data_IF_136092308431
#
_entry.id   IF_136092308431
#
_cell.length_a   1.000
_cell.length_b   1.000
_cell.length_c   1.000
_cell.angle_alpha   90.00
_cell.angle_beta   90.00
_cell.angle_gamma   90.00
#
_symmetry.space_group_name_H-M   'P 1'
#
loop_
_entity.id
_entity.type
_entity.pdbx_description
1 polymer ?
#
# COMPACT_ATOMS: atom_id res chain seq x y z
N UNK A 1 0.20 -10.49 15.20
CA UNK A 1 0.28 -9.50 13.96
C UNK A 1 -1.13 -8.82 13.68
N UNK A 2 -2.11 -8.86 14.29
CA UNK A 2 -3.04 -7.81 14.17
C UNK A 2 -3.47 -7.54 16.00
N UNK A 3 -2.62 -6.87 16.59
CA UNK A 3 -2.60 -6.17 17.96
C UNK A 3 -3.66 -4.66 16.51
N UNK A 4 -4.51 -4.63 18.36
CA UNK A 4 -5.47 -3.04 18.08
C UNK A 4 -4.57 -2.12 17.21
N UNK A 5 -3.48 -2.27 17.98
CA UNK A 5 -2.76 -0.69 18.31
C UNK A 5 -1.41 -1.13 16.49
N UNK A 6 -1.30 -2.12 16.30
CA UNK A 6 -0.26 -3.08 15.50
C UNK A 6 -0.77 -2.29 13.99
N UNK A 7 -1.42 -2.25 13.53
CA UNK A 7 -2.29 -1.44 12.21
C UNK A 7 -1.64 -0.12 12.08
N UNK A 8 -2.03 0.33 13.36
CA UNK A 8 -1.40 1.95 12.97
C UNK A 8 -0.26 2.20 13.59
N UNK A 9 0.32 1.33 13.87
CA UNK A 9 1.84 1.51 14.42
C UNK A 9 2.74 1.47 13.05
N UNK A 10 2.36 0.30 12.46
CA UNK A 10 2.95 0.08 11.26
C UNK A 10 2.66 1.08 9.89
N UNK A 11 1.39 1.41 10.05
CA UNK A 11 1.57 2.66 8.68
C UNK A 11 2.18 3.72 8.96
N UNK A 12 1.94 4.21 10.10
CA UNK A 12 3.05 5.48 10.96
C UNK A 12 4.52 4.57 10.35
N UNK A 13 5.17 4.02 11.08
CA UNK A 13 6.53 3.91 11.20
C UNK A 13 7.13 3.56 9.76
N UNK A 14 6.32 3.06 8.52
CA UNK A 14 6.54 2.46 7.54
C UNK A 14 6.78 4.27 6.77
N UNK A 15 6.00 5.28 7.09
CA UNK A 15 5.60 6.25 6.66
C UNK A 15 6.60 7.14 6.98
N UNK A 16 7.22 8.33 6.25
CA UNK A 16 8.22 9.28 5.90
C UNK A 16 7.74 10.83 7.52
N UNK A 17 6.55 10.77 7.31
CA UNK A 17 5.41 12.10 8.13
C UNK A 17 5.93 11.32 9.38
N UNK A 18 5.87 12.33 10.55
CA UNK A 18 5.69 11.32 11.63
C UNK A 18 4.71 13.06 12.46
N UNK A 19 4.86 13.21 13.77
CA UNK A 19 3.65 14.20 14.43
C UNK A 19 5.36 15.51 15.08
N UNK A 20 6.39 14.59 14.67
CA UNK A 20 7.46 15.90 15.35
C UNK A 20 8.40 16.43 14.08
N UNK A 21 7.79 16.10 12.61
CA UNK A 21 8.00 15.78 11.35
C UNK A 21 8.58 14.95 10.51
N UNK A 22 8.95 15.48 9.47
CA UNK A 22 9.83 14.60 8.65
C UNK A 22 11.00 13.85 8.87
N UNK A 23 10.81 12.30 8.93
CA UNK A 23 12.00 11.66 9.34
C UNK A 23 11.95 10.38 8.31
N UNK A 24 12.99 9.33 7.92
CA UNK A 24 13.32 8.44 7.19
C UNK A 24 12.29 7.32 7.92
N UNK A 25 11.79 6.64 6.59
CA UNK A 25 11.09 5.54 7.40
C UNK A 25 11.10 4.41 7.92
N UNK A 26 10.87 3.78 8.59
CA UNK A 26 10.99 2.72 9.17
C UNK A 26 10.95 1.07 8.40
N UNK A 27 11.70 0.34 8.71
CA UNK A 27 10.62 -1.35 7.58
C UNK A 27 10.03 -1.92 8.15
N UNK A 28 8.56 -2.32 8.19
CA UNK A 28 8.35 -3.66 8.95
C UNK A 28 6.83 -3.92 8.03
N UNK A 29 7.32 -5.31 7.99
CA UNK A 29 6.83 -5.94 6.97
C UNK A 29 5.61 -6.91 8.11
N UNK A 30 4.06 -7.40 7.31
CA UNK A 30 3.21 -7.94 8.53
C UNK A 30 3.60 -9.20 8.13
N UNK A 31 2.65 -10.25 8.97
CA UNK A 31 2.60 -11.41 8.73
C UNK A 31 3.20 -12.60 9.02
N UNK A 32 4.87 -11.84 9.84
CA UNK A 32 6.22 -12.84 9.97
C UNK A 32 6.88 -12.87 8.30
N UNK A 33 6.56 -12.26 7.56
CA UNK A 33 6.98 -12.35 6.41
C UNK A 33 8.54 -11.53 5.98
N UNK A 34 9.52 -12.40 6.22
CA UNK A 34 10.65 -11.51 6.59
C UNK A 34 11.58 -11.43 5.19
N UNK A 35 10.80 -12.28 4.26
CA UNK A 35 11.55 -12.07 3.25
C UNK A 35 11.22 -11.14 2.32
N UNK A 36 9.60 -10.52 2.89
CA UNK A 36 9.29 -9.29 2.23
C UNK A 36 9.64 -7.66 2.62
N UNK A 37 10.20 -8.31 4.10
CA UNK A 37 10.72 -7.08 4.76
C UNK A 37 12.52 -6.75 4.54
N UNK A 38 12.83 -7.68 3.96
CA UNK A 38 14.40 -7.68 3.20
C UNK A 38 13.90 -7.16 1.95
N UNK A 39 13.01 -7.17 1.21
CA UNK A 39 12.84 -6.66 0.09
C UNK A 39 12.66 -5.35 0.03
N UNK A 40 11.98 -4.93 1.20
CA UNK A 40 11.54 -3.65 1.53
C UNK A 40 12.72 -2.64 1.97
N UNK A 41 13.54 -3.85 2.67
CA UNK A 41 14.40 -3.16 3.24
C UNK A 41 15.30 -2.49 2.10
N UNK A 42 15.59 -3.33 0.91
CA UNK A 42 16.86 -3.18 -0.23
C UNK A 42 16.04 -1.75 -0.79
N UNK A 43 14.58 -2.02 -1.31
CA UNK A 43 13.83 -0.96 -1.76
C UNK A 43 14.17 0.32 -1.07
N UNK A 44 14.09 0.22 0.55
CA UNK A 44 14.32 1.81 0.72
C UNK A 44 15.57 1.98 1.21
N UNK A 45 16.58 1.28 0.71
CA UNK A 45 18.41 1.48 1.18
C UNK A 45 18.33 2.13 -0.45
N UNK A 46 17.81 1.56 -1.60
CA UNK A 46 18.24 2.13 -3.23
C UNK A 46 17.68 3.82 -3.22
N UNK A 47 16.50 3.43 -3.03
CA UNK A 47 15.62 4.39 -3.32
C UNK A 47 15.52 5.92 -2.13
N UNK A 48 15.36 5.42 -0.98
CA UNK A 48 15.61 6.24 0.34
C UNK A 48 13.72 6.78 0.37
N UNK A 49 12.69 5.78 -0.41
CA UNK A 49 11.60 5.87 -0.38
C UNK A 49 11.34 5.33 0.65
N UNK A 50 9.71 5.55 1.07
CA UNK A 50 9.03 4.48 1.74
C UNK A 50 8.00 3.39 1.22
N UNK A 51 8.33 2.30 1.45
CA UNK A 51 7.80 1.22 0.78
C UNK A 51 6.38 0.89 1.67
N UNK A 52 5.89 -0.01 0.76
CA UNK A 52 4.46 -0.75 1.03
C UNK A 52 4.25 -2.19 0.93
N UNK A 53 4.22 -2.75 1.86
CA UNK A 53 3.36 -3.78 2.01
C UNK A 53 2.14 -3.81 1.32
N UNK A 54 2.27 -4.88 0.70
CA UNK A 54 1.03 -5.57 0.05
C UNK A 54 0.49 -7.00 -0.35
N UNK A 55 -0.53 -7.48 -0.10
CA UNK A 55 -0.68 -8.49 -1.38
C UNK A 55 -1.73 -8.79 -2.10
N UNK A 56 -0.84 -9.32 -3.37
CA UNK A 56 -1.17 -9.38 -4.72
C UNK A 56 -2.83 -10.44 -4.25
N UNK A 57 -3.84 -9.30 -4.20
CA UNK A 57 -5.15 -10.50 -3.40
C UNK A 57 -5.97 -11.08 -4.66
N UNK A 58 -6.13 -10.24 -6.14
CA UNK A 58 -6.87 -11.06 -7.43
C UNK A 58 -6.10 -10.11 -8.36
N UNK A 59 -6.26 -10.64 -9.67
CA UNK A 59 -7.21 -10.09 -10.56
C UNK A 59 -8.58 -9.97 -11.07
N UNK A 60 -8.83 -9.10 -11.13
CA UNK A 60 -9.90 -8.31 -11.96
C UNK A 60 -9.91 -8.29 -13.52
N UNK A 61 -10.53 -9.14 -14.13
CA UNK A 61 -10.74 -9.05 -15.84
C UNK A 61 -11.90 -7.81 -15.87
N UNK A 62 -12.03 -7.24 -16.75
CA UNK A 62 -12.79 -6.44 -17.31
C UNK A 62 -14.22 -7.02 -17.09
N UNK A 63 -14.99 -7.53 -17.70
CA UNK A 63 -15.90 -8.84 -17.35
C UNK A 63 -16.13 -8.81 -15.82
N UNK A 64 -15.38 -9.35 -15.02
CA UNK A 64 -15.22 -9.60 -13.72
C UNK A 64 -15.51 -8.47 -12.97
N UNK A 65 -15.27 -7.00 -13.31
CA UNK A 65 -15.45 -5.96 -12.71
C UNK A 65 -16.93 -5.38 -12.92
N UNK A 66 -17.60 -5.65 -14.49
CA UNK A 66 -18.83 -4.92 -14.89
C UNK A 66 -20.14 -6.16 -14.12
N UNK A 67 -19.65 -7.22 -14.37
CA UNK A 67 -20.43 -8.11 -13.14
C UNK A 67 -20.62 -7.79 -12.00
N UNK A 68 -19.34 -7.67 -11.46
CA UNK A 68 -19.99 -6.95 -10.03
C UNK A 68 -20.83 -5.76 -9.46
N UNK A 69 -20.15 -4.78 -10.43
CA UNK A 69 -20.29 -3.34 -10.10
C UNK A 69 -20.95 -2.68 -11.57
N UNK A 70 -21.69 -3.01 -12.31
CA UNK A 70 -21.86 -2.19 -13.97
C UNK A 70 -20.79 -1.71 -14.76
N UNK A 71 -19.79 -1.16 -13.98
CA UNK A 71 -18.93 -0.33 -14.62
C UNK A 71 -18.02 -1.73 -15.37
N UNK A 72 -17.55 -1.07 -16.64
CA UNK A 72 -16.32 -1.85 -17.30
C UNK A 72 -15.07 -1.43 -17.84
N UNK A 73 -14.07 -1.26 -16.90
CA UNK A 73 -12.61 -0.95 -17.11
C UNK A 73 -12.26 -1.14 -18.53
N UNK A 74 -11.45 -0.61 -19.49
CA UNK A 74 -10.46 -0.74 -20.92
C UNK A 74 -9.70 -1.77 -20.35
N UNK A 75 -8.93 -2.11 -19.46
CA UNK A 75 -8.39 -3.31 -19.02
C UNK A 75 -8.18 -3.92 -17.97
N UNK A 76 -7.67 -5.39 -17.76
CA UNK A 76 -7.48 -5.70 -15.65
C UNK A 76 -6.45 -5.01 -15.27
N UNK A 77 -6.85 -5.45 -13.79
CA UNK A 77 -5.71 -5.00 -13.27
C UNK A 77 -5.76 -6.02 -12.10
N UNK A 78 -4.22 -5.61 -11.31
CA UNK A 78 -4.18 -6.56 -10.26
C UNK A 78 -4.68 -6.04 -9.25
N UNK A 79 -5.70 -6.16 -7.81
CA UNK A 79 -6.18 -5.28 -6.88
C UNK A 79 -5.06 -6.38 -5.70
N UNK A 80 -4.09 -4.72 -5.10
CA UNK A 80 -2.93 -4.44 -4.16
C UNK A 80 -3.87 -4.11 -2.91
N UNK A 81 -3.76 -4.90 -2.06
CA UNK A 81 -4.57 -4.53 -0.75
C UNK A 81 -3.36 -5.31 0.36
N UNK A 82 -3.22 -4.23 1.87
CA UNK A 82 -3.13 -4.20 3.00
C UNK A 82 -3.85 -3.52 3.81
N UNK A 83 -4.06 -4.00 5.20
CA UNK A 83 -3.88 -3.41 6.48
C UNK A 83 -2.54 -3.09 7.43
N UNK A 84 -2.49 -2.16 7.55
CA UNK A 84 -1.06 -1.80 8.65
C UNK A 84 -0.06 -1.01 8.04
N UNK A 85 0.68 -1.95 6.98
CA UNK A 85 2.18 -1.55 6.87
C UNK A 85 1.94 -0.64 5.86
N UNK A 86 0.51 -0.37 5.17
CA UNK A 86 0.26 0.47 3.91
C UNK A 86 1.24 2.05 4.72
N UNK A 87 2.17 2.43 4.44
CA UNK A 87 2.83 3.67 4.66
C UNK A 87 1.62 4.58 3.86
N UNK A 88 1.80 5.81 4.36
CA UNK A 88 0.58 6.86 3.91
C UNK A 88 1.29 7.73 3.00
N UNK A 89 2.28 8.15 2.85
CA UNK A 89 3.08 7.83 1.62
C UNK A 89 2.32 7.24 0.25
N UNK A 90 2.12 6.05 0.61
CA UNK A 90 1.10 5.63 -0.89
C UNK A 90 0.18 5.90 -1.59
N UNK A 91 -0.38 7.26 -0.58
CA UNK A 91 -1.32 7.82 -0.53
C UNK A 91 -1.49 8.76 -2.15
N UNK A 92 0.02 8.53 -2.67
CA UNK A 92 0.18 9.07 -4.20
C UNK A 92 -0.10 10.79 -3.86
N UNK A 93 -0.16 11.22 -2.67
CA UNK A 93 -0.16 12.71 -2.56
C UNK A 93 1.49 13.79 -2.75
N UNK A 94 2.84 12.70 -2.58
CA UNK A 94 3.71 13.43 -3.10
C UNK A 94 3.43 13.74 -4.59
N UNK A 95 4.48 14.67 -5.04
CA UNK A 95 4.23 15.10 -6.45
C UNK A 95 5.42 15.36 -6.86
N UNK A 96 6.43 15.15 -8.00
CA UNK A 96 7.36 14.81 -8.54
C UNK A 96 7.79 16.32 -9.06
N UNK A 97 8.84 16.79 -9.59
CA UNK A 97 9.15 18.12 -10.23
C UNK A 97 7.45 18.91 -11.59
N UNK A 98 6.99 17.69 -12.44
CA UNK A 98 6.21 17.91 -13.23
C UNK A 98 4.91 17.84 -12.66
N UNK A 99 4.50 17.58 -11.45
CA UNK A 99 3.53 17.92 -10.78
C UNK A 99 2.76 16.30 -10.60
N UNK A 100 3.24 15.22 -10.93
CA UNK A 100 2.80 14.32 -11.04
C UNK A 100 2.59 13.40 -9.59
N UNK A 101 1.99 12.09 -9.30
CA UNK A 101 1.86 11.68 -8.18
C UNK A 101 2.79 10.97 -8.07
N UNK A 102 3.35 10.83 -6.78
CA UNK A 102 4.95 9.85 -6.78
C UNK A 102 5.12 9.14 -5.66
N UNK A 103 6.32 8.88 -5.00
CA UNK A 103 6.40 8.62 -3.48
C UNK A 103 8.37 9.37 -3.09
N UNK A 104 8.24 10.11 -2.58
CA UNK A 104 9.79 11.00 -2.65
C UNK A 104 10.42 10.29 -2.00
N UNK A 105 12.22 10.48 -2.18
CA UNK A 105 12.89 9.97 -1.30
C UNK A 105 12.66 10.78 0.13
N UNK A 106 12.95 10.24 1.56
CA UNK A 106 12.55 10.68 2.45
C UNK A 106 13.20 12.53 2.86
N UNK A 107 14.57 12.38 2.30
CA UNK A 107 15.20 13.99 1.93
C UNK A 107 14.28 14.90 0.98
N UNK A 108 13.42 14.51 0.39
CA UNK A 108 12.49 15.51 -0.51
C UNK A 108 11.00 15.65 0.67
N UNK A 109 10.66 14.45 1.18
CA UNK A 109 9.52 15.17 1.71
C UNK A 109 9.48 16.26 2.71
N UNK A 110 8.76 17.10 2.55
CA UNK A 110 8.35 18.13 3.65
C UNK A 110 7.06 17.75 4.42
N UNK A 111 6.82 18.29 5.51
CA UNK A 111 5.71 18.28 6.97
C UNK A 111 4.08 18.70 5.71
N UNK A 112 4.35 19.65 4.42
CA UNK A 112 2.98 19.89 3.67
C UNK A 112 2.61 18.12 2.95
N UNK A 113 3.48 17.61 2.14
CA UNK A 113 3.46 16.27 1.87
C UNK A 113 2.82 15.62 2.80
N UNK A 114 3.56 15.55 4.25
CA UNK A 114 2.58 14.65 5.21
C UNK A 114 1.55 15.12 5.54
N UNK A 115 1.03 16.40 5.41
CA UNK A 115 -0.42 16.71 6.28
C UNK A 115 -1.49 16.27 4.70
N UNK A 116 -0.67 16.78 3.48
CA UNK A 116 -1.14 15.88 2.43
C UNK A 116 -1.84 14.30 2.57
N UNK A 117 -0.81 13.41 2.75
CA UNK A 117 -1.33 12.38 3.23
C UNK A 117 -1.88 11.75 4.13
N UNK A 118 -1.93 12.83 5.51
CA UNK A 118 -2.80 11.99 6.10
C UNK A 118 -4.37 12.60 5.84
N UNK A 119 -4.44 13.95 5.38
CA UNK A 119 -5.47 14.10 4.97
C UNK A 119 -6.52 13.61 4.16
N UNK A 120 -5.72 12.76 3.09
CA UNK A 120 -6.10 11.29 2.06
C UNK A 120 -6.61 10.18 3.14
N UNK A 121 -6.04 10.18 4.30
CA UNK A 121 -5.94 8.97 4.93
C UNK A 121 -6.71 9.04 5.77
N UNK A 122 -8.35 7.60 6.22
CA UNK A 122 -8.94 8.03 6.53
C UNK A 122 -8.87 6.64 7.82
N UNK A 123 -9.23 6.54 8.90
CA UNK A 123 -9.32 5.65 10.04
C UNK A 123 -9.79 5.28 10.21
N UNK A 124 -9.84 3.78 10.23
CA UNK A 124 -10.85 3.06 10.41
C UNK A 124 -10.53 1.64 11.65
N UNK A 125 -11.96 1.57 12.52
CA UNK A 125 -11.87 0.59 13.25
C UNK A 125 -11.03 -0.79 12.72
N UNK A 126 -10.00 -1.14 13.95
CA UNK A 126 -9.44 -2.50 13.16
C UNK A 126 -10.46 -3.73 13.56
N UNK A 127 -11.37 -3.47 12.84
CA UNK A 127 -12.18 -4.49 13.59
C UNK A 127 -11.60 -6.00 12.95
N UNK A 128 -11.37 -6.97 13.15
CA UNK A 128 -10.72 -8.85 12.94
C UNK A 128 -11.93 -9.49 13.75
N UNK A 129 -12.64 -10.48 12.87
CA UNK A 129 -13.67 -10.75 13.22
C UNK A 129 -12.73 -12.51 14.18
N UNK A 130 -11.72 -12.47 14.21
CA UNK A 130 -11.35 -13.67 14.89
C UNK A 130 -9.98 -12.99 15.95
N UNK A 131 -10.11 -11.52 16.07
CA UNK A 131 -9.32 -10.86 16.95
C UNK A 131 -10.04 -9.71 17.82
N UNK A 132 -10.43 -10.30 18.58
CA UNK A 132 -11.62 -9.32 19.08
C UNK A 132 -10.37 -8.41 19.28
N UNK A 133 -10.17 -6.95 18.72
CA UNK A 133 -9.61 -5.97 19.64
C UNK A 133 -9.84 -4.85 19.00
N UNK A 134 -9.76 -3.84 19.61
CA UNK A 134 -10.12 -2.41 19.33
C UNK A 134 -8.93 -1.96 18.90
N UNK A 135 -8.66 -0.89 17.88
CA UNK A 135 -7.58 0.14 17.35
C UNK A 135 -8.05 0.45 16.00
N UNK A 136 -7.39 1.04 15.04
CA UNK A 136 -7.17 1.79 14.16
C UNK A 136 -6.20 1.26 12.84
N UNK A 137 -6.84 1.20 11.97
CA UNK A 137 -6.25 0.62 10.80
C UNK A 137 -6.09 1.88 9.58
N UNK A 138 -4.95 2.29 9.04
CA UNK A 138 -5.25 3.35 7.79
C UNK A 138 -5.95 2.63 6.39
N UNK A 139 -6.95 3.68 6.04
CA UNK A 139 -7.40 3.02 4.45
C UNK A 139 -7.25 4.65 3.74
N UNK A 140 -6.67 4.00 2.71
CA UNK A 140 -6.65 5.06 1.70
C UNK A 140 -6.52 4.31 -0.30
N UNK A 141 -7.20 5.24 -0.87
CA UNK A 141 -6.79 4.47 -2.38
C UNK A 141 -5.52 5.72 -2.87
N UNK A 142 -4.48 4.76 -3.22
CA UNK A 142 -3.43 5.59 -3.94
C UNK A 142 -3.95 5.89 -5.29
N UNK A 143 -3.36 7.29 -5.29
CA UNK A 143 -3.66 8.44 -6.50
C UNK A 143 -3.03 7.41 -7.96
N UNK A 144 -4.14 7.56 -9.19
CA UNK A 144 -4.13 7.03 -10.12
C UNK A 144 -3.17 7.65 -10.87
N UNK A 145 -2.23 7.09 -11.94
CA UNK A 145 -1.61 7.53 -12.08
C UNK A 145 0.26 7.53 -11.68
N UNK A 146 0.29 7.34 -10.60
CA UNK A 146 1.39 7.01 -9.57
C UNK A 146 2.28 5.47 -10.15
N UNK A 147 3.14 6.12 -10.94
CA UNK A 147 4.26 4.47 -11.21
C UNK A 147 4.74 4.36 -9.99
N UNK A 148 4.67 2.68 -9.95
CA UNK A 148 5.17 1.87 -8.86
C UNK A 148 6.65 0.95 -9.62
N UNK A 149 7.34 0.16 -8.38
CA UNK A 149 8.08 -0.62 -9.02
C UNK A 149 7.51 -2.31 -7.39
N UNK A 150 6.96 -3.09 -8.24
CA UNK A 150 6.39 -4.18 -7.24
C UNK A 150 7.85 -4.76 -7.54
N UNK A 151 8.25 -5.90 -6.08
CA UNK A 151 9.60 -6.49 -5.77
C UNK A 151 9.48 -7.63 -4.68
N UNK A 152 9.29 -8.64 -5.14
CA UNK A 152 9.28 -9.87 -4.09
C UNK A 152 10.87 -11.09 -4.13
N UNK A 153 11.10 -10.98 -3.22
CA UNK A 153 12.38 -12.61 -3.15
C UNK A 153 11.28 -13.93 -2.98
N UNK A 154 11.59 -14.55 -3.90
CA UNK A 154 11.49 -16.11 -3.99
C UNK A 154 12.28 -17.36 -3.81
N UNK A 155 11.80 -18.10 -3.14
CA UNK A 155 12.42 -19.50 -2.82
C UNK A 155 12.50 -20.15 -4.13
N UNK A 156 13.40 -20.31 -4.87
CA UNK A 156 12.71 -21.11 -5.79
C UNK A 156 13.86 -22.68 -5.83
N UNK A 157 13.11 -24.08 -5.60
CA UNK A 157 13.86 -25.04 -5.31
C UNK A 157 14.67 -25.34 -6.13
N UNK A 158 16.27 -25.78 -6.35
CA UNK A 158 17.54 -25.75 -7.14
C UNK A 158 17.97 -24.90 -7.52
N UNK A 159 17.31 -23.22 -7.13
CA UNK A 159 17.93 -22.44 -7.64
C UNK A 159 18.52 -21.26 -6.74
N UNK A 160 17.75 -21.35 -5.68
CA UNK A 160 17.91 -20.58 -4.30
C UNK A 160 16.56 -18.86 -4.44
N UNK A 161 17.50 -17.86 -3.87
CA UNK A 161 16.71 -17.06 -3.49
C UNK A 161 16.59 -16.44 -4.99
N UNK A 162 15.34 -15.65 -5.82
CA UNK A 162 14.89 -14.78 -6.69
C UNK A 162 14.96 -13.69 -6.63
N UNK A 163 14.61 -12.66 -7.31
CA UNK A 163 14.21 -11.47 -7.06
C UNK A 163 13.40 -10.90 -8.08
N UNK A 164 12.25 -11.27 -8.01
CA UNK A 164 11.04 -10.92 -9.01
C UNK A 164 10.88 -9.18 -9.02
N UNK A 165 10.79 -8.31 -10.18
CA UNK A 165 10.46 -6.99 -10.36
C UNK A 165 9.55 -6.70 -11.19
N UNK A 166 8.41 -6.42 -10.85
CA UNK A 166 7.49 -5.67 -11.43
C UNK A 166 7.16 -4.09 -12.06
N UNK A 167 7.00 -3.83 -12.84
CA UNK A 167 6.94 -2.12 -13.27
C UNK A 167 5.44 -1.90 -13.43
N UNK A 168 4.77 -1.02 -13.02
CA UNK A 168 3.19 -0.11 -13.33
C UNK A 168 2.73 0.69 -13.21
N UNK A 169 1.70 1.16 -12.95
CA UNK A 169 0.65 2.24 -12.24
C UNK A 169 -0.19 1.61 -11.73
N UNK A 170 -0.58 2.49 -10.60
CA UNK A 170 -2.04 2.83 -10.24
C UNK A 170 -3.00 3.32 -11.46
N UNK A 171 -4.04 2.50 -11.55
CA UNK A 171 -5.49 2.91 -12.31
C UNK A 171 -6.17 3.72 -11.72
N UNK A 172 -7.33 4.63 -12.08
CA UNK A 172 -8.38 5.24 -11.17
C UNK A 172 -9.49 4.95 -11.55
N UNK A 173 -10.02 4.53 -10.58
CA UNK A 173 -11.61 4.10 -10.82
C UNK A 173 -12.52 4.68 -10.06
N UNK A 174 -13.70 5.12 -10.48
CA UNK A 174 -14.86 5.76 -10.24
C UNK A 174 -15.18 4.99 -8.48
N UNK A 175 -15.33 5.95 -7.28
CA UNK A 175 -15.93 5.40 -5.94
C UNK A 175 -16.22 4.43 -5.73
N UNK A 176 -17.32 4.36 -5.96
CA UNK A 176 -18.56 3.51 -6.06
C UNK A 176 -18.10 2.06 -6.47
N UNK A 177 -16.68 2.37 -7.76
CA UNK A 177 -16.50 1.14 -8.01
C UNK A 177 -15.09 0.14 -7.58
N UNK A 178 -14.83 0.87 -6.65
CA UNK A 178 -13.25 1.18 -5.37
C UNK A 178 -14.02 0.76 -4.21
N UNK A 179 -14.93 0.86 -4.18
CA UNK A 179 -15.58 0.64 -2.89
C UNK A 179 -16.76 -0.81 -2.97
N UNK A 180 -17.06 -0.98 -3.88
CA UNK A 180 -17.76 -2.18 -4.31
C UNK A 180 -17.21 -3.50 -4.63
N UNK A 181 -15.53 -3.28 -5.15
CA UNK A 181 -14.42 -3.71 -5.17
C UNK A 181 -13.73 -4.11 -3.72
N UNK A 182 -13.76 -3.29 -3.05
CA UNK A 182 -12.82 -3.40 -1.49
C UNK A 182 -14.03 -4.75 -0.76
N UNK A 183 -15.06 -4.14 -0.67
CA UNK A 183 -15.89 -4.80 -0.05
C UNK A 183 -16.36 -6.09 -0.07
N UNK A 184 -16.19 -6.52 -1.54
CA UNK A 184 -16.18 -7.82 -1.84
C UNK A 184 -14.83 -8.95 -1.58
N UNK A 185 -13.65 -8.00 -1.89
CA UNK A 185 -12.13 -8.60 -1.33
C UNK A 185 -12.27 -8.76 0.69
N UNK A 186 -12.76 -8.40 1.09
CA UNK A 186 -12.68 -8.28 2.81
C UNK A 186 -14.09 -9.36 2.94
N UNK A 187 -15.12 -9.29 2.22
CA UNK A 187 -15.91 -10.09 2.68
C UNK A 187 -15.85 -11.83 2.37
N UNK A 188 -15.64 -11.95 1.95
CA UNK A 188 -15.44 -13.41 1.10
C UNK A 188 -13.90 -14.27 1.99
N UNK A 189 -13.88 -14.13 3.11
CA UNK A 189 -13.12 -15.02 4.11
C UNK A 189 -13.94 -16.00 4.51
#
# INVERSE_FOLDING_TARGET
DHFPTGDFMEAMLNSTYDWNGVRPPYILATENDSLNAVCMLLGNQLTGQAQIFADVRTYWSPDSVERVTGFRPEQGFLHLINSGSAALDGTGQHKDANGNPTIKPAWEVTEEDGKRCLEHTRWCPAVHEYFRGGGLSSQFLTKGGMPFTMHRINLIKGLGPVLQIAEGWFIELPKEVNDALDHRTNETW
#
